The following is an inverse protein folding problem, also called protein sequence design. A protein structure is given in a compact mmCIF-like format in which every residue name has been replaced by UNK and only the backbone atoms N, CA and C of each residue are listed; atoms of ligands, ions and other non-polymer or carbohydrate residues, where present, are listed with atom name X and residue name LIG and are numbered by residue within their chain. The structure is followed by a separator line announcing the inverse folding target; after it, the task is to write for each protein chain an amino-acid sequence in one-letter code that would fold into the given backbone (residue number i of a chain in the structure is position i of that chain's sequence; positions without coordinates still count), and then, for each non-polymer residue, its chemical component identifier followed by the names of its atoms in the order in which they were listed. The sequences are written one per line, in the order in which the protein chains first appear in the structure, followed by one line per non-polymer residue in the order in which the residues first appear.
data_IF_473142791843
#
_entry.id   IF_473142791843
#
_cell.length_a   1.000
_cell.length_b   1.000
_cell.length_c   1.000
_cell.angle_alpha   90.00
_cell.angle_beta   90.00
_cell.angle_gamma   90.00
#
_symmetry.space_group_name_H-M   'P 1'
#
loop_
_entity.id
_entity.type
_entity.pdbx_description
1 polymer ?
#
# COMPACT_ATOMS: atom_id res chain seq x y z
N UNK A 1 -7.50 -2.78 19.95
CA UNK A 1 -6.95 -1.74 19.11
C UNK A 1 -6.71 -0.51 19.67
N UNK A 2 -5.80 0.45 19.83
CA UNK A 2 -5.70 1.91 20.02
C UNK A 2 -6.25 3.40 19.09
N UNK A 3 -6.91 3.69 19.75
CA UNK A 3 -7.39 5.35 18.90
C UNK A 3 -8.27 4.37 17.86
N UNK A 4 -9.18 3.72 18.10
CA UNK A 4 -10.56 3.77 17.49
C UNK A 4 -11.41 4.61 16.88
N UNK A 5 -11.46 5.83 17.71
CA UNK A 5 -12.64 6.43 17.60
C UNK A 5 -11.20 7.72 16.43
N UNK A 6 -10.41 7.73 16.18
CA UNK A 6 -9.65 8.95 15.12
C UNK A 6 -9.22 8.71 14.24
N UNK A 7 -9.71 7.96 13.00
CA UNK A 7 -9.60 8.24 11.74
C UNK A 7 -8.51 8.39 11.29
N UNK A 8 -7.89 9.77 11.52
CA UNK A 8 -6.83 10.83 11.23
C UNK A 8 -5.17 9.71 11.45
N UNK A 9 -5.61 8.75 13.02
CA UNK A 9 -4.40 8.05 13.48
C UNK A 9 -4.15 6.52 12.16
N UNK A 10 -5.14 5.97 11.52
CA UNK A 10 -5.36 4.89 10.80
C UNK A 10 -4.17 4.89 9.65
N UNK A 11 -4.37 3.39 9.22
CA UNK A 11 -3.80 3.38 8.11
C UNK A 11 -3.83 2.00 7.50
N UNK A 12 -3.46 1.76 6.22
CA UNK A 12 -3.11 0.52 5.47
C UNK A 12 -1.71 0.03 4.86
N UNK A 13 -1.60 -1.18 5.05
CA UNK A 13 -0.48 -2.04 5.11
C UNK A 13 -0.68 -3.38 3.94
N UNK A 14 0.12 -2.67 3.35
CA UNK A 14 0.72 -4.12 1.88
C UNK A 14 1.41 -4.74 2.54
N UNK A 15 1.25 -6.11 2.73
CA UNK A 15 1.78 -7.14 2.98
C UNK A 15 2.41 -8.67 2.41
N UNK A 16 4.30 -8.40 2.53
CA UNK A 16 4.21 -9.75 1.76
C UNK A 16 4.59 -10.95 2.60
N UNK A 17 4.26 -11.68 2.13
CA UNK A 17 4.44 -13.41 2.77
C UNK A 17 5.26 -14.19 1.94
N UNK A 18 6.27 -14.48 2.66
CA UNK A 18 6.90 -15.65 2.54
C UNK A 18 5.99 -16.66 2.40
N UNK A 19 5.90 -16.91 0.73
CA UNK A 19 5.30 -18.65 0.65
C UNK A 19 5.63 -19.69 1.29
N UNK A 20 7.06 -20.21 1.56
CA UNK A 20 7.57 -21.04 1.67
C UNK A 20 7.44 -21.18 3.19
N UNK A 21 7.95 -20.14 3.93
CA UNK A 21 7.80 -20.37 5.45
C UNK A 21 6.00 -19.32 6.48
N UNK A 22 5.84 -19.27 5.40
CA UNK A 22 4.44 -18.00 6.24
C UNK A 22 4.68 -16.74 6.68
N UNK A 23 5.91 -16.47 6.85
CA UNK A 23 6.37 -15.43 7.74
C UNK A 23 6.75 -14.27 6.57
N UNK A 24 6.10 -12.63 7.33
CA UNK A 24 5.60 -11.56 6.99
C UNK A 24 7.32 -11.48 6.97
N UNK A 25 7.60 -10.93 5.27
CA UNK A 25 8.92 -10.69 5.23
C UNK A 25 9.16 -9.29 4.96
N UNK A 26 7.39 -8.32 4.64
CA UNK A 26 7.81 -6.98 4.75
C UNK A 26 6.61 -6.20 4.99
N UNK A 27 6.26 -5.34 5.02
CA UNK A 27 4.78 -4.11 5.26
C UNK A 27 5.32 -3.16 4.36
N UNK A 28 4.38 -2.37 4.04
CA UNK A 28 4.55 -1.29 3.16
C UNK A 28 3.12 -0.14 3.60
N UNK A 29 3.31 0.62 4.00
CA UNK A 29 2.28 1.32 4.73
C UNK A 29 2.25 2.69 3.22
N UNK A 30 0.70 2.77 2.68
CA UNK A 30 0.30 3.66 2.08
C UNK A 30 -0.77 4.91 2.36
N UNK A 31 -1.26 5.46 1.42
CA UNK A 31 -1.80 6.57 1.67
C UNK A 31 -3.42 6.20 1.41
N UNK A 32 -4.55 6.13 2.46
CA UNK A 32 -5.63 5.65 1.47
C UNK A 32 -5.84 3.69 2.32
N UNK A 33 -6.82 3.36 1.40
CA UNK A 33 -7.08 2.16 1.39
C UNK A 33 -6.41 1.37 0.04
N UNK A 34 -6.88 0.04 0.91
CA UNK A 34 -6.79 -1.23 -0.87
C UNK A 34 -7.74 -2.28 -0.36
N UNK A 35 -8.03 -2.92 -1.69
CA UNK A 35 -8.69 -3.97 -1.28
C UNK A 35 -8.21 -5.03 -2.45
N UNK A 36 -8.58 -5.39 -3.53
CA UNK A 36 -8.15 -6.34 -4.53
C UNK A 36 -6.30 -6.07 -4.74
N UNK A 37 -6.01 -7.41 -5.10
CA UNK A 37 -4.35 -7.41 -5.25
C UNK A 37 -3.79 -7.99 -6.19
N UNK A 38 -3.23 -7.42 -7.59
CA UNK A 38 -2.23 -8.45 -8.63
C UNK A 38 -0.50 -8.09 -8.39
N UNK A 39 -0.42 -9.21 -9.60
CA UNK A 39 1.10 -8.94 -9.79
C UNK A 39 1.53 -8.70 -10.84
N UNK A 40 2.82 -8.46 -10.93
CA UNK A 40 2.86 -8.82 -12.81
C UNK A 40 3.71 -9.78 -13.15
N UNK A 41 3.89 -10.86 -13.90
CA UNK A 41 4.55 -12.14 -14.79
C UNK A 41 5.76 -11.67 -14.07
N UNK A 42 6.62 -10.79 -14.37
CA UNK A 42 8.32 -10.73 -14.08
C UNK A 42 8.54 -10.54 -12.62
N UNK A 43 7.18 -10.64 -11.61
CA UNK A 43 7.86 -10.11 -10.12
C UNK A 43 8.17 -8.86 -9.49
N UNK A 44 8.25 -8.18 -10.64
CA UNK A 44 8.55 -6.36 -10.60
C UNK A 44 7.68 -5.81 -9.36
N UNK A 45 6.39 -6.02 -10.11
CA UNK A 45 5.53 -4.81 -9.65
C UNK A 45 4.42 -5.75 -9.38
N UNK A 46 3.89 -5.47 -7.75
CA UNK A 46 2.25 -5.45 -7.08
C UNK A 46 1.63 -4.21 -7.52
N UNK A 47 0.49 -4.14 -7.29
CA UNK A 47 -0.88 -3.65 -7.49
C UNK A 47 -1.67 -3.68 -7.06
N UNK A 48 -2.42 -2.76 -6.06
CA UNK A 48 -3.97 -2.87 -5.30
C UNK A 48 -4.56 -1.70 -5.98
N UNK A 49 -5.90 -1.60 -6.51
CA UNK A 49 -7.25 -0.58 -6.41
C UNK A 49 -7.27 -0.35 -5.03
N UNK A 50 -7.30 1.16 -4.94
CA UNK A 50 -8.23 1.84 -3.96
C UNK A 50 -9.26 2.14 -3.80
N UNK A 51 -10.45 2.22 -2.99
CA UNK A 51 -11.91 3.02 -2.82
C UNK A 51 -12.02 3.90 -1.74
N UNK A 52 -11.07 4.05 -0.80
CA UNK A 52 -11.39 5.30 -0.40
C UNK A 52 -9.75 5.83 0.34
N UNK A 53 -9.46 6.38 -1.01
CA UNK A 53 -8.58 7.63 -1.30
C UNK A 53 -8.58 8.85 -0.37
N UNK A 54 -9.88 8.92 0.46
CA UNK A 54 -9.91 9.85 1.05
C UNK A 54 -9.71 9.61 2.62
N UNK A 55 -9.75 8.69 3.03
CA UNK A 55 -9.18 7.82 4.82
C UNK A 55 -10.97 8.13 5.75
N UNK A 56 -11.65 8.36 4.67
CA UNK A 56 -12.81 8.28 5.43
C UNK A 56 -13.28 7.22 6.06
N UNK A 57 -14.18 7.83 7.24
CA UNK A 57 -15.03 6.25 8.26
C UNK A 57 -16.14 6.39 7.87
N UNK A 58 -17.13 7.23 7.53
CA UNK A 58 -17.91 6.90 7.27
C UNK A 58 -18.49 6.80 5.43
N UNK A 59 -19.87 5.99 4.95
CA UNK A 59 -19.58 5.78 3.68
C UNK A 59 -19.52 6.95 2.65
N UNK A 60 -20.96 8.01 2.99
CA UNK A 60 -20.16 9.63 1.96
C UNK A 60 -19.22 9.90 2.04
N UNK A 61 -18.58 9.99 2.97
CA UNK A 61 -16.94 10.53 2.75
C UNK A 61 -15.87 9.43 2.23
N UNK A 62 -16.21 8.29 2.12
CA UNK A 62 -15.14 7.31 0.85
C UNK A 62 -15.74 7.12 -0.30
N UNK A 63 -16.78 8.42 -0.76
CA UNK A 63 -17.49 8.40 -1.81
C UNK A 63 -17.00 10.08 -2.57
N UNK A 64 -16.37 10.57 -1.89
CA UNK A 64 -16.49 12.12 -2.52
C UNK A 64 -14.98 12.42 -3.26
N UNK A 65 -14.46 11.73 -3.49
CA UNK A 65 -13.37 11.53 -4.81
C UNK A 65 -13.76 11.13 -6.36
N UNK A 66 -13.65 11.58 -6.86
CA UNK A 66 -14.56 11.61 -8.39
C UNK A 66 -12.93 10.64 -8.94
N UNK A 67 -11.98 10.23 -8.37
CA UNK A 67 -10.66 9.34 -9.30
C UNK A 67 -10.24 9.07 -7.71
N UNK A 68 -10.16 7.56 -7.33
CA UNK A 68 -9.24 7.11 -6.38
C UNK A 68 -7.83 6.86 -7.17
N UNK A 69 -7.35 5.76 -6.74
CA UNK A 69 -5.92 5.28 -7.45
C UNK A 69 -5.68 3.49 -7.52
N UNK A 70 -5.41 3.16 -8.09
CA UNK A 70 -4.82 1.74 -8.21
C UNK A 70 -3.04 1.94 -7.79
N UNK A 71 -2.81 1.31 -6.71
CA UNK A 71 -0.93 1.90 -6.38
C UNK A 71 -0.09 0.99 -6.67
N UNK A 72 0.49 0.75 -7.67
CA UNK A 72 1.78 0.31 -7.59
C UNK A 72 2.65 -0.03 -7.03
N UNK A 73 3.70 -1.13 -6.40
CA UNK A 73 4.62 -1.12 -5.87
C UNK A 73 6.17 -1.97 -6.19
N UNK A 74 7.23 -0.92 -6.50
CA UNK A 74 8.21 -1.75 -6.86
C UNK A 74 8.91 -3.13 -6.18
N UNK A 75 8.74 -3.84 -6.23
CA UNK A 75 9.03 -4.96 -5.12
C UNK A 75 10.68 -4.95 -4.39
N UNK A 76 11.16 -4.79 -5.76
CA UNK A 76 12.69 -4.77 -5.49
C UNK A 76 13.56 -3.30 -4.76
N UNK A 77 12.46 -2.51 -5.34
CA UNK A 77 12.94 -0.98 -4.28
C UNK A 77 12.03 -1.14 -2.96
N UNK A 78 11.48 -1.90 -2.15
CA UNK A 78 10.70 -2.32 -1.09
C UNK A 78 11.60 -3.34 0.09
N UNK A 79 12.34 -3.98 -1.24
CA UNK A 79 13.15 -5.28 -0.69
C UNK A 79 14.37 -4.34 0.00
N UNK A 80 15.14 -3.00 -1.14
CA UNK A 80 16.26 -2.49 -1.38
C UNK A 80 16.04 -1.25 0.39
N UNK A 81 15.40 -1.17 0.26
CA UNK A 81 14.62 0.14 1.39
C UNK A 81 14.77 -0.82 2.91
N UNK A 82 14.30 -2.02 3.10
CA UNK A 82 14.12 -3.29 4.12
C UNK A 82 16.04 -3.24 4.61
N UNK A 83 17.23 -3.51 3.22
CA UNK A 83 17.56 -3.96 3.60
C UNK A 83 18.67 -2.89 3.74
N UNK A 84 18.59 -1.55 3.15
CA UNK A 84 19.12 0.02 4.07
C UNK A 84 18.70 0.20 5.03
N UNK A 85 17.88 -0.64 5.91
CA UNK A 85 17.44 -0.48 7.08
C UNK A 85 16.41 1.31 7.47
N UNK A 86 15.89 1.46 6.10
CA UNK A 86 14.74 2.10 5.67
C UNK A 86 13.05 1.82 6.21
N UNK A 87 13.27 1.61 7.37
CA UNK A 87 11.79 0.96 7.86
C UNK A 87 11.32 1.34 9.10
N UNK A 88 10.12 1.16 9.72
CA UNK A 88 10.07 1.36 11.08
C UNK A 88 9.27 -0.04 11.12
N UNK A 89 8.92 -0.33 12.70
CA UNK A 89 8.03 -1.36 12.99
C UNK A 89 6.88 -0.73 13.86
N UNK A 90 5.75 -1.68 13.85
CA UNK A 90 4.65 -1.03 14.85
C UNK A 90 4.36 -1.67 15.94
N UNK A 91 4.19 -1.30 16.88
CA UNK A 91 4.39 -2.00 18.31
C UNK A 91 5.02 -3.50 18.52
N UNK A 92 5.20 -4.19 19.17
CA UNK A 92 6.14 -5.22 19.34
C UNK A 92 6.59 -5.92 18.16
N UNK A 93 5.72 -5.96 17.11
CA UNK A 93 6.04 -6.45 15.47
C UNK A 93 7.40 -6.20 15.37
N UNK A 94 8.57 -7.11 14.73
CA UNK A 94 9.71 -6.94 14.49
C UNK A 94 9.81 -6.97 12.48
N UNK A 95 8.22 -7.10 12.25
CA UNK A 95 8.26 -6.67 10.33
C UNK A 95 8.96 -5.38 10.28
N UNK A 96 9.43 -5.26 8.98
CA UNK A 96 9.83 -4.16 8.69
C UNK A 96 8.74 -3.30 7.79
N UNK A 97 8.40 -2.35 8.37
CA UNK A 97 6.97 -1.52 7.72
C UNK A 97 7.87 -0.51 7.01
N UNK A 98 8.05 -0.38 5.35
CA UNK A 98 8.83 0.42 4.48
C UNK A 98 7.12 1.87 4.11
N UNK A 99 7.86 2.79 4.52
CA UNK A 99 6.67 4.25 3.97
C UNK A 99 6.95 4.58 2.61
N UNK A 100 5.71 3.95 1.93
CA UNK A 100 5.26 3.50 0.66
C UNK A 100 4.05 5.08 0.26
N UNK A 101 4.28 5.93 1.22
CA UNK A 101 2.76 7.04 1.04
C UNK A 101 3.46 7.87 0.15
N UNK A 102 2.69 8.92 -0.40
CA UNK A 102 3.17 9.99 -1.85
C UNK A 102 4.21 10.67 -1.63
N UNK A 103 3.48 11.55 0.02
CA UNK A 103 4.53 12.30 0.80
C UNK A 103 6.20 12.01 0.81
N UNK A 104 6.29 10.74 1.09
CA UNK A 104 8.08 9.47 1.20
C UNK A 104 8.50 9.44 -0.31
N UNK A 105 7.59 9.85 -0.81
CA UNK A 105 8.26 8.77 -2.28
C UNK A 105 7.91 10.25 -3.71
N UNK A 106 8.66 10.90 -3.72
CA UNK A 106 8.19 12.59 -3.88
C UNK A 106 9.16 12.35 -5.65
N UNK A 107 9.99 11.70 -5.63
CA UNK A 107 11.36 11.30 -6.81
C UNK A 107 10.35 9.78 -7.80
N UNK A 108 10.21 9.74 -8.78
CA UNK A 108 10.10 8.51 -9.46
C UNK A 108 11.18 7.52 -9.34
N UNK A 109 12.18 8.30 -9.63
CA UNK A 109 13.50 7.04 -9.92
C UNK A 109 13.85 6.33 -8.39
N UNK A 110 13.34 6.90 -7.54
CA UNK A 110 13.64 6.04 -6.04
C UNK A 110 12.17 5.96 -5.55
N UNK A 111 10.95 6.13 -6.10
CA UNK A 111 9.64 5.81 -5.30
C UNK A 111 9.93 4.42 -5.41
N UNK A 112 9.22 3.85 -4.05
CA UNK A 112 8.54 2.66 -4.23
C UNK A 112 7.08 1.75 -4.81
N UNK A 113 6.31 3.01 -4.87
CA UNK A 113 5.07 3.28 -5.08
C UNK A 113 4.49 4.30 -5.85
N UNK A 114 3.73 4.15 -6.78
CA UNK A 114 3.14 4.91 -7.80
C UNK A 114 1.68 5.18 -7.32
N UNK A 115 1.01 6.26 -7.91
CA UNK A 115 -0.56 5.59 -7.34
C UNK A 115 -1.37 6.21 -8.54
N UNK A 116 -1.66 5.72 -9.69
CA UNK A 116 -2.24 5.39 -11.04
C UNK A 116 -3.58 6.08 -10.47
N UNK A 117 -4.20 7.25 -10.82
CA UNK A 117 -5.54 7.32 -10.74
C UNK A 117 -6.52 7.00 -11.28
N UNK A 118 -7.60 6.36 -10.60
CA UNK A 118 -8.63 5.62 -11.79
C UNK A 118 -10.01 5.68 -10.99
N UNK A 119 -10.99 6.03 -11.45
CA UNK A 119 -12.55 6.32 -11.41
C UNK A 119 -13.55 5.24 -11.17
N UNK A 120 -14.20 4.75 -10.47
CA UNK A 120 -14.70 5.84 -9.07
C UNK A 120 -15.01 4.62 -7.69
N UNK A 121 -14.16 4.12 -7.00
CA UNK A 121 -13.93 2.86 -6.31
C UNK A 121 -13.74 1.83 -6.64
N UNK A 122 -13.07 1.85 -7.67
CA UNK A 122 -12.61 0.60 -8.34
C UNK A 122 -12.36 -0.73 -7.45
N UNK A 123 -13.12 -1.27 -8.09
CA UNK A 123 -12.88 -3.00 -6.86
C UNK A 123 -11.35 -4.12 -7.72
N UNK A 124 -12.03 -4.27 -9.33
CA UNK A 124 -11.25 -5.06 -9.82
C UNK A 124 -9.32 -4.74 -10.23
N UNK A 125 -8.81 -5.61 -9.56
CA UNK A 125 -7.32 -5.27 -10.22
C UNK A 125 -6.32 -6.25 -10.93
N UNK A 126 -6.70 -7.04 -11.70
CA UNK A 126 -6.05 -8.41 -12.74
C UNK A 126 -5.03 -7.70 -13.89
N UNK A 127 -3.84 -8.56 -13.27
CA UNK A 127 -3.06 -9.12 -14.70
C UNK A 127 -3.79 -9.94 -16.06
N UNK A 128 -3.39 -9.38 -16.84
CA UNK A 128 -3.30 -10.10 -18.71
C UNK A 128 -2.65 -11.27 -18.66
N UNK A 129 -2.32 -12.38 -18.93
CA UNK A 129 -1.89 -13.40 -19.45
C UNK A 129 -0.85 -12.74 -20.42
#
# INVERSE_FOLDING_TARGET
GRDLDDPSKWGCLFTCVDAATMEVRWQCRVDGNMDLVATSYDGKLAASNQYNTENAADLAGMMVAERDACVFFDVARVEQRVKDGKFTTIGASKVPVVDGRKAANPDPKTSVTCYVPVAKNPHGVNASP
#
